data_IF_325233355969
#
_entry.id   IF_325233355969
#
_cell.length_a   1.000
_cell.length_b   1.000
_cell.length_c   1.000
_cell.angle_alpha   90.00
_cell.angle_beta   90.00
_cell.angle_gamma   90.00
#
_symmetry.space_group_name_H-M   'P 1'
#
loop_
_entity.id
_entity.type
_entity.pdbx_description
1 polymer ?
#
# COMPACT_ATOMS: atom_id res chain seq x y z
N UNK A 1 -3.00 -24.50 54.71
CA UNK A 1 -2.28 -23.35 53.85
C UNK A 1 -2.02 -23.29 52.33
N UNK A 2 -2.69 -24.96 52.06
CA UNK A 2 -2.20 -24.75 50.64
C UNK A 2 -3.38 -25.32 49.53
N UNK A 3 -5.02 -24.53 49.94
CA UNK A 3 -5.90 -24.41 49.14
C UNK A 3 -5.96 -23.11 48.55
N UNK A 4 -5.22 -21.66 49.68
CA UNK A 4 -5.34 -20.39 49.38
C UNK A 4 -4.19 -19.83 48.31
N UNK A 5 -3.24 -20.87 48.51
CA UNK A 5 -2.13 -20.34 47.20
C UNK A 5 -2.25 -20.98 45.61
N UNK A 6 -3.38 -22.03 45.66
CA UNK A 6 -3.95 -22.73 44.34
C UNK A 6 -4.92 -21.46 43.59
N UNK A 7 -5.38 -20.89 44.71
CA UNK A 7 -7.32 -19.92 43.85
C UNK A 7 -6.53 -18.47 43.66
N UNK A 8 -5.23 -18.37 43.76
CA UNK A 8 -4.19 -16.85 43.56
C UNK A 8 -3.86 -16.97 42.35
N UNK A 9 -3.57 -18.15 41.93
CA UNK A 9 -3.08 -18.89 40.54
C UNK A 9 -3.69 -18.68 39.36
N UNK A 10 -5.37 -18.80 39.71
CA UNK A 10 -5.89 -19.25 38.40
C UNK A 10 -6.93 -17.37 38.19
N UNK A 11 -6.45 -16.53 39.21
CA UNK A 11 -6.56 -14.69 38.51
C UNK A 11 -5.44 -14.10 37.89
N UNK A 12 -4.66 -14.83 37.56
CA UNK A 12 -3.73 -13.83 36.30
C UNK A 12 -5.32 -14.20 35.11
N UNK A 13 -6.47 -13.57 35.02
CA UNK A 13 -7.30 -13.10 33.96
C UNK A 13 -5.71 -12.54 32.81
N UNK A 14 -5.25 -13.40 32.08
CA UNK A 14 -4.44 -12.73 31.21
C UNK A 14 -5.88 -11.63 30.06
N UNK A 15 -5.11 -10.77 30.07
CA UNK A 15 -6.42 -9.72 28.83
C UNK A 15 -5.84 -10.50 27.46
N UNK A 16 -7.08 -10.95 26.78
CA UNK A 16 -7.26 -11.79 25.84
C UNK A 16 -5.98 -11.91 24.62
N UNK A 17 -5.13 -12.59 24.79
CA UNK A 17 -3.89 -12.23 23.98
C UNK A 17 -4.53 -12.67 22.77
N UNK A 18 -4.17 -11.66 21.65
CA UNK A 18 -4.35 -11.24 20.34
C UNK A 18 -4.09 -12.49 19.81
N UNK A 19 -5.24 -13.74 19.37
CA UNK A 19 -4.83 -15.08 18.63
C UNK A 19 -3.58 -14.32 17.72
N UNK A 20 -2.63 -15.10 17.31
CA UNK A 20 -1.28 -15.13 16.40
C UNK A 20 -1.86 -14.95 15.28
N UNK A 21 -3.08 -15.60 14.35
CA UNK A 21 -3.57 -15.39 13.50
C UNK A 21 -3.96 -13.91 13.54
N UNK A 22 -4.94 -13.31 13.91
CA UNK A 22 -5.63 -11.98 13.98
C UNK A 22 -3.92 -11.44 14.07
N UNK A 23 -3.09 -10.93 14.56
CA UNK A 23 -1.72 -10.20 14.06
C UNK A 23 -0.87 -10.24 12.93
N UNK A 24 -1.09 -11.60 12.48
CA UNK A 24 -0.72 -11.88 11.33
C UNK A 24 -1.58 -10.77 10.21
N UNK A 25 -3.02 -11.02 10.09
CA UNK A 25 -3.71 -10.00 9.22
C UNK A 25 -3.85 -8.65 9.11
N UNK A 26 -3.29 -8.35 10.87
CA UNK A 26 -3.10 -6.87 10.69
C UNK A 26 -1.55 -6.28 10.51
N UNK A 27 -0.63 -7.03 10.45
CA UNK A 27 1.01 -7.39 10.01
C UNK A 27 0.11 -6.89 8.57
N UNK A 28 -0.09 -7.94 7.79
CA UNK A 28 -0.94 -8.19 6.56
C UNK A 28 -1.38 -7.10 5.58
N UNK A 29 -1.95 -6.04 6.67
CA UNK A 29 -2.78 -4.87 5.99
C UNK A 29 -1.79 -3.81 6.36
N UNK A 30 -1.27 -3.92 6.82
CA UNK A 30 -0.14 -2.12 7.54
C UNK A 30 1.04 -3.19 6.34
N UNK A 31 1.48 -3.90 6.22
CA UNK A 31 2.73 -4.25 5.08
C UNK A 31 2.18 -3.43 3.74
N UNK A 32 0.92 -3.96 3.24
CA UNK A 32 0.31 -3.52 2.06
C UNK A 32 0.03 -2.15 2.16
N UNK A 33 -0.40 -1.51 2.91
CA UNK A 33 -0.73 0.02 2.91
C UNK A 33 0.39 0.62 3.29
N UNK A 34 1.86 0.61 4.16
CA UNK A 34 2.96 1.16 4.22
C UNK A 34 4.00 0.88 2.87
N UNK A 35 3.82 -0.14 2.35
CA UNK A 35 4.48 -0.18 1.08
C UNK A 35 3.89 0.64 -0.06
N UNK A 36 3.08 0.84 -0.52
CA UNK A 36 1.88 1.36 -0.94
C UNK A 36 2.25 3.31 -0.60
N UNK A 37 1.90 3.36 0.67
CA UNK A 37 2.32 4.80 0.79
C UNK A 37 4.03 5.21 0.95
N UNK A 38 4.66 3.89 1.32
CA UNK A 38 6.30 4.56 0.96
C UNK A 38 6.85 4.87 -0.53
N UNK A 39 6.11 4.07 -1.23
CA UNK A 39 6.65 3.90 -2.95
C UNK A 39 6.20 5.23 -3.38
N UNK A 40 4.91 5.72 -2.97
CA UNK A 40 4.10 6.79 -3.16
C UNK A 40 4.87 8.15 -2.90
N UNK A 41 5.09 7.90 -1.90
CA UNK A 41 5.94 9.18 -1.27
C UNK A 41 7.15 9.28 -1.77
N UNK A 42 7.63 8.40 -2.08
CA UNK A 42 8.86 8.37 -2.51
C UNK A 42 9.26 8.64 -3.96
N UNK A 43 8.31 8.27 -4.82
CA UNK A 43 7.29 8.74 -6.28
C UNK A 43 7.36 10.01 -6.47
N UNK A 44 6.49 10.41 -5.83
CA UNK A 44 6.16 12.21 -5.43
C UNK A 44 7.29 12.48 -5.36
N UNK A 45 7.94 12.56 -4.56
CA UNK A 45 9.20 13.44 -3.83
C UNK A 45 10.86 13.21 -5.00
N UNK A 46 10.73 12.20 -5.55
CA UNK A 46 11.16 12.61 -6.93
C UNK A 46 11.03 13.09 -8.42
N UNK A 47 10.19 12.78 -8.80
CA UNK A 47 9.03 13.95 -10.01
C UNK A 47 8.98 15.36 -9.44
N UNK A 48 8.55 15.62 -7.57
CA UNK A 48 8.50 16.89 -7.44
C UNK A 48 9.49 17.36 -7.69
N UNK A 49 10.97 17.19 -7.43
CA UNK A 49 11.99 17.85 -7.31
C UNK A 49 12.72 18.47 -8.62
N UNK A 50 12.10 17.45 -9.71
CA UNK A 50 12.11 18.02 -10.96
C UNK A 50 10.83 18.95 -11.53
N UNK A 51 9.94 18.87 -11.04
CA UNK A 51 8.71 19.80 -10.92
C UNK A 51 9.05 21.02 -10.42
N UNK A 52 9.92 21.08 -9.68
CA UNK A 52 10.22 22.60 -8.43
C UNK A 52 11.01 23.23 -9.28
N UNK A 53 12.29 21.99 -9.97
CA UNK A 53 13.10 22.99 -10.65
C UNK A 53 12.89 23.72 -12.24
N UNK A 54 11.66 22.89 -12.63
CA UNK A 54 10.87 23.53 -13.73
C UNK A 54 10.06 24.81 -13.47
N UNK A 55 8.85 24.47 -12.50
CA UNK A 55 8.61 25.69 -12.05
C UNK A 55 9.16 27.35 -11.78
N UNK A 56 10.25 27.23 -11.07
CA UNK A 56 11.10 28.04 -10.59
C UNK A 56 11.57 28.81 -11.99
N UNK A 57 11.55 28.78 -12.70
CA UNK A 57 11.91 29.04 -14.42
C UNK A 57 10.72 28.99 -15.14
N UNK A 58 9.75 28.53 -15.33
CA UNK A 58 8.58 28.39 -16.14
C UNK A 58 7.12 28.27 -15.36
N UNK A 59 6.90 29.22 -14.74
CA UNK A 59 5.71 28.87 -13.41
C UNK A 59 4.40 28.92 -14.12
N UNK A 60 4.29 28.73 -15.48
CA UNK A 60 2.83 28.30 -16.52
C UNK A 60 2.69 27.17 -16.67
N UNK A 61 4.05 26.13 -16.11
CA UNK A 61 3.77 24.67 -17.01
C UNK A 61 3.73 24.22 -15.43
N UNK A 62 2.85 24.77 -14.30
CA UNK A 62 2.83 24.11 -12.89
C UNK A 62 1.62 22.89 -12.81
N UNK A 63 0.46 23.15 -13.64
CA UNK A 63 -0.18 22.90 -13.58
C UNK A 63 -0.48 21.25 -14.53
N UNK A 64 0.81 21.15 -15.39
CA UNK A 64 1.03 19.99 -16.08
C UNK A 64 2.11 19.25 -15.47
N UNK A 65 3.33 19.62 -14.48
CA UNK A 65 3.99 19.01 -13.74
C UNK A 65 3.66 18.74 -12.82
N UNK A 66 2.48 19.03 -12.06
CA UNK A 66 2.01 18.63 -10.87
C UNK A 66 1.39 17.51 -11.29
N UNK A 67 0.50 17.25 -12.10
CA UNK A 67 0.48 16.28 -12.80
C UNK A 67 1.14 15.06 -12.80
N UNK A 68 2.21 15.27 -13.84
CA UNK A 68 3.05 14.26 -13.79
C UNK A 68 3.88 13.75 -12.71
N UNK A 69 3.73 14.89 -11.15
CA UNK A 69 4.27 14.23 -9.62
C UNK A 69 3.24 13.55 -9.15
N UNK A 70 2.13 13.63 -9.37
CA UNK A 70 1.02 13.03 -9.15
C UNK A 70 0.47 11.25 -9.31
N UNK A 71 0.92 11.35 -10.54
CA UNK A 71 1.52 9.42 -11.24
C UNK A 71 1.70 8.72 -10.50
N UNK A 72 2.86 8.73 -9.63
CA UNK A 72 3.06 7.52 -8.62
C UNK A 72 2.43 7.59 -7.39
N UNK A 73 1.13 8.28 -7.22
CA UNK A 73 0.83 8.37 -6.22
C UNK A 73 -0.82 7.42 -5.98
N UNK A 74 -1.22 6.91 -7.20
CA UNK A 74 -2.29 5.69 -7.33
C UNK A 74 -1.47 4.40 -6.25
N UNK A 75 -0.16 4.19 -6.29
CA UNK A 75 0.31 2.76 -5.58
C UNK A 75 -0.22 3.23 -4.23
N UNK A 76 -0.34 4.10 -3.81
CA UNK A 76 -0.52 4.76 -1.96
C UNK A 76 -2.30 4.25 -1.95
N UNK A 77 -2.78 4.39 -2.82
CA UNK A 77 -4.76 4.45 -3.00
C UNK A 77 -4.50 3.25 -3.11
N UNK A 78 -3.86 1.77 -4.06
CA UNK A 78 -3.97 0.44 -4.28
C UNK A 78 -3.79 -0.19 -2.82
N UNK A 79 -2.51 0.41 -2.00
CA UNK A 79 -2.39 0.24 -0.59
C UNK A 79 -2.71 0.27 0.32
N UNK A 80 -3.63 0.94 0.41
CA UNK A 80 -4.83 1.82 1.20
C UNK A 80 -5.78 0.71 1.00
N UNK A 81 -6.50 0.04 -0.08
CA UNK A 81 -7.51 -0.67 -0.44
C UNK A 81 -7.09 -1.77 0.28
N UNK A 82 -6.19 -2.28 -0.81
CA UNK A 82 -5.47 -3.97 -0.50
C UNK A 82 -5.80 -4.06 1.01
N UNK A 83 -5.17 -2.68 1.98
CA UNK A 83 -5.30 -3.41 3.70
C UNK A 83 -6.50 -3.43 4.09
N UNK A 84 -7.65 -2.21 3.51
CA UNK A 84 -9.59 -2.87 3.35
C UNK A 84 -9.62 -3.99 3.14
N UNK A 85 -9.35 -4.48 1.92
CA UNK A 85 -9.75 -5.67 1.68
C UNK A 85 -9.28 -6.41 2.67
N UNK A 86 -8.37 -6.60 2.70
CA UNK A 86 -7.55 -7.35 4.07
C UNK A 86 -7.98 -7.65 5.08
N UNK A 87 -8.53 -6.56 6.06
CA UNK A 87 -9.28 -6.87 7.17
C UNK A 87 -10.92 -6.87 6.91
N UNK A 88 -11.76 -6.62 5.59
CA UNK A 88 -12.75 -7.36 5.30
C UNK A 88 -13.10 -8.21 4.98
N UNK A 89 -12.24 -9.48 4.34
CA UNK A 89 -12.36 -10.29 4.01
C UNK A 89 -11.98 -11.39 5.42
N UNK A 90 -10.99 -10.80 6.60
CA UNK A 90 -10.72 -11.92 7.40
C UNK A 90 -11.83 -11.29 8.27
N UNK A 91 -13.02 -10.79 7.91
CA UNK A 91 -13.97 -10.34 9.25
C UNK A 91 -13.61 -9.60 10.39
N UNK A 92 -12.41 -9.47 10.36
CA UNK A 92 -12.31 -8.35 11.64
C UNK A 92 -12.85 -6.92 11.55
N UNK A 93 -12.72 -6.64 10.14
CA UNK A 93 -13.18 -4.57 10.01
C UNK A 93 -15.04 -5.05 10.96
N UNK A 94 -14.91 -4.43 11.49
CA UNK A 94 -16.60 -4.05 12.19
C UNK A 94 -16.66 -5.53 13.39
N UNK A 95 -16.07 -6.01 13.66
CA UNK A 95 -16.00 -7.22 14.30
C UNK A 95 -16.55 -6.51 16.06
N UNK A 96 -17.56 -6.58 16.48
CA UNK A 96 -18.21 -6.63 17.90
C UNK A 96 -17.87 -7.49 18.41
N UNK A 97 -17.15 -8.93 18.63
CA UNK A 97 -16.54 -9.55 19.78
C UNK A 97 -15.05 -10.40 19.13
N UNK A 98 -14.27 -10.68 20.03
CA UNK A 98 -12.91 -11.27 19.78
C UNK A 98 -13.23 -12.46 18.45
N UNK A 99 -12.64 -12.36 17.25
CA UNK A 99 -12.82 -13.23 16.12
C UNK A 99 -11.57 -14.21 16.62
N UNK A 100 -11.82 -15.00 16.34
CA UNK A 100 -10.27 -16.29 16.52
C UNK A 100 -9.83 -17.18 15.04
N UNK A 101 -8.96 -16.60 15.14
CA UNK A 101 -8.27 -16.47 13.92
C UNK A 101 -7.24 -17.53 13.47
N UNK A 102 -6.99 -18.54 13.06
CA UNK A 102 -6.21 -19.79 13.05
C UNK A 102 -4.67 -19.45 12.50
N UNK A 103 -3.38 -19.53 13.03
CA UNK A 103 -2.12 -19.28 12.38
C UNK A 103 -2.10 -19.90 10.93
N UNK A 104 -3.06 -20.60 10.51
CA UNK A 104 -2.57 -21.32 9.11
C UNK A 104 -3.55 -20.29 8.34
N UNK A 105 -4.62 -19.56 8.33
CA UNK A 105 -5.38 -18.57 7.92
C UNK A 105 -4.53 -16.97 7.86
N UNK A 106 -3.66 -16.64 8.95
CA UNK A 106 -3.05 -15.91 9.27
C UNK A 106 -1.64 -15.94 8.55
N UNK A 107 -1.12 -16.82 8.24
CA UNK A 107 -0.21 -16.72 6.98
C UNK A 107 -0.61 -16.98 6.05
N UNK A 108 -1.68 -17.74 5.27
CA UNK A 108 -2.37 -17.05 4.10
C UNK A 108 -2.52 -15.68 3.93
N UNK A 109 -3.49 -15.08 4.83
CA UNK A 109 -3.27 -13.99 4.35
C UNK A 109 -2.07 -12.75 4.31
N UNK A 110 -0.88 -13.28 4.97
CA UNK A 110 0.09 -12.78 4.80
C UNK A 110 1.12 -12.48 3.69
N UNK A 111 0.63 -13.93 2.68
CA UNK A 111 1.14 -14.44 1.52
C UNK A 111 0.56 -13.83 0.55
N UNK A 112 -0.88 -13.39 0.74
CA UNK A 112 -1.84 -13.17 -0.19
C UNK A 112 -1.58 -11.19 -0.33
N UNK A 113 -0.82 -10.96 0.49
CA UNK A 113 -0.38 -9.46 1.01
C UNK A 113 0.50 -9.14 -0.17
N UNK A 114 1.36 -10.05 -0.29
CA UNK A 114 3.05 -9.49 -0.89
C UNK A 114 2.83 -9.30 -2.17
N UNK A 115 1.73 -10.23 -2.94
CA UNK A 115 1.96 -9.60 -4.72
C UNK A 115 1.69 -7.94 -4.53
N UNK A 116 0.62 -7.23 -3.85
CA UNK A 116 0.15 -5.61 -3.94
C UNK A 116 1.56 -5.19 -3.32
N UNK A 117 1.60 -5.45 -1.41
CA UNK A 117 2.85 -4.60 -1.66
C UNK A 117 3.99 -4.27 -2.02
N UNK A 118 4.85 -5.47 -2.98
CA UNK A 118 5.81 -5.53 -3.45
C UNK A 118 5.61 -5.39 -4.87
N UNK A 119 4.73 -4.99 -5.64
CA UNK A 119 3.94 -4.40 -7.02
C UNK A 119 3.93 -2.89 -6.53
N UNK A 120 3.40 -2.78 -5.63
CA UNK A 120 2.98 -0.99 -5.23
C UNK A 120 4.59 -0.29 -4.86
N UNK A 121 5.38 -0.37 -4.20
CA UNK A 121 6.31 0.49 -4.18
C UNK A 121 7.52 0.10 -5.40
N UNK A 122 7.54 -0.96 -5.56
CA UNK A 122 8.41 -0.83 -6.88
C UNK A 122 7.99 -0.50 -8.24
N UNK A 123 6.62 -0.21 -8.29
CA UNK A 123 6.12 0.51 -9.48
C UNK A 123 5.87 1.72 -9.17
N UNK A 124 5.70 2.05 -8.45
CA UNK A 124 5.80 3.92 -7.75
C UNK A 124 7.13 4.23 -7.90
N UNK A 125 8.07 3.74 -7.82
CA UNK A 125 9.59 4.21 -8.03
C UNK A 125 10.08 4.16 -9.30
N UNK A 126 9.46 3.28 -10.23
CA UNK A 126 10.16 2.79 -11.69
C UNK A 126 8.92 4.02 -12.45
N UNK A 127 7.60 4.36 -12.13
CA UNK A 127 7.05 5.16 -12.71
C UNK A 127 6.94 6.60 -12.46
N UNK A 128 7.84 6.91 -11.17
CA UNK A 128 8.38 8.35 -10.96
C UNK A 128 9.29 8.89 -11.73
N UNK A 129 10.20 7.78 -12.32
CA UNK A 129 11.46 7.79 -12.76
C UNK A 129 11.42 8.02 -14.61
N UNK A 130 10.19 7.72 -15.15
CA UNK A 130 9.68 8.06 -15.80
C UNK A 130 8.97 9.32 -15.90
N UNK A 131 8.00 9.39 -15.15
CA UNK A 131 7.50 11.21 -14.80
C UNK A 131 8.15 12.12 -14.43
N UNK A 132 9.48 11.48 -14.27
CA UNK A 132 10.67 12.39 -13.97
C UNK A 132 10.81 13.41 -14.99
N UNK A 133 11.52 12.18 -15.87
CA UNK A 133 11.79 12.24 -17.25
C UNK A 133 10.63 13.37 -18.41
N UNK A 134 9.47 12.92 -18.00
CA UNK A 134 8.46 13.65 -18.62
C UNK A 134 8.44 15.04 -18.21
N UNK A 135 8.52 15.32 -17.06
CA UNK A 135 8.75 16.61 -16.36
C UNK A 135 9.54 17.27 -17.45
N UNK A 136 11.04 16.51 -17.36
CA UNK A 136 12.17 17.70 -18.61
C UNK A 136 11.96 17.74 -19.68
N UNK A 137 10.89 16.37 -20.32
CA UNK A 137 10.38 16.92 -21.48
C UNK A 137 9.24 17.78 -22.01
N UNK A 138 8.35 18.31 -20.64
CA UNK A 138 7.50 19.34 -20.66
C UNK A 138 7.81 20.53 -20.59
N UNK A 139 9.42 20.45 -20.03
CA UNK A 139 9.68 22.11 -20.07
C UNK A 139 10.73 22.57 -21.24
N UNK A 140 11.10 21.74 -22.40
CA UNK A 140 11.06 21.65 -23.71
C UNK A 140 10.10 22.02 -24.64
N UNK A 141 8.97 21.05 -24.67
CA UNK A 141 7.54 21.36 -25.37
C UNK A 141 6.82 20.45 -24.64
N UNK A 142 5.66 21.77 -24.72
CA UNK A 142 5.19 21.12 -23.07
C UNK A 142 3.71 20.89 -24.38
N UNK A 143 3.33 20.60 -25.59
CA UNK A 143 3.09 19.22 -26.08
C UNK A 143 2.69 18.10 -26.12
N UNK A 144 3.91 18.28 -25.82
CA UNK A 144 4.47 16.47 -25.15
C UNK A 144 3.94 15.46 -23.84
N UNK A 145 2.89 17.08 -23.40
CA UNK A 145 2.84 16.39 -22.16
C UNK A 145 1.64 15.38 -22.14
N UNK A 146 0.86 14.76 -23.02
CA UNK A 146 0.48 13.66 -23.29
C UNK A 146 1.13 12.53 -23.35
N UNK A 147 2.32 12.47 -24.36
CA UNK A 147 2.70 11.37 -24.58
C UNK A 147 3.25 11.09 -23.30
N UNK A 148 4.22 11.98 -22.68
CA UNK A 148 4.71 11.65 -21.05
C UNK A 148 4.01 11.04 -20.50
N UNK A 149 2.61 11.24 -20.14
CA UNK A 149 1.73 10.80 -19.31
C UNK A 149 1.40 9.08 -19.69
N UNK A 150 1.16 9.07 -20.85
CA UNK A 150 1.09 7.82 -21.33
C UNK A 150 1.77 7.24 -20.94
N UNK A 151 3.27 7.15 -21.27
CA UNK A 151 4.36 6.49 -21.06
C UNK A 151 4.30 6.18 -19.59
N UNK A 152 4.72 7.26 -18.70
CA UNK A 152 4.61 6.97 -17.37
C UNK A 152 3.20 6.11 -16.50
N UNK A 153 2.24 6.33 -17.16
CA UNK A 153 0.98 5.31 -16.88
C UNK A 153 1.02 3.85 -16.97
N UNK A 154 2.28 3.31 -18.33
CA UNK A 154 2.19 1.58 -18.54
C UNK A 154 2.90 1.08 -17.63
N UNK A 155 3.22 1.72 -16.66
CA UNK A 155 4.28 1.20 -15.51
C UNK A 155 2.68 1.01 -14.19
N UNK A 156 2.17 1.68 -14.20
CA UNK A 156 1.04 1.62 -13.51
C UNK A 156 0.19 0.14 -13.29
N UNK A 157 -0.23 0.20 -14.51
CA UNK A 157 -0.54 -1.91 -14.87
C UNK A 157 -0.02 -2.51 -14.12
N UNK A 158 1.10 -3.20 -13.70
CA UNK A 158 1.90 -3.54 -12.68
C UNK A 158 1.56 -3.62 -11.06
N UNK A 159 0.98 -2.43 -10.42
CA UNK A 159 0.31 -2.57 -9.46
C UNK A 159 -0.89 -3.00 -9.38
N UNK A 160 -1.44 -2.83 -10.74
CA UNK A 160 -3.02 -2.90 -10.35
C UNK A 160 -3.17 -4.62 -10.74
N UNK A 161 -1.97 -4.85 -11.57
CA UNK A 161 -2.26 -6.85 -11.32
C UNK A 161 -1.56 -7.25 -10.24
N UNK A 162 -0.78 -6.32 -9.20
CA UNK A 162 -0.47 -6.91 -7.78
C UNK A 162 -1.82 -6.75 -6.88
N UNK A 163 -2.51 -5.86 -7.12
CA UNK A 163 -4.20 -5.55 -6.14
C UNK A 163 -5.17 -6.69 -6.76
N UNK A 164 -5.00 -7.22 -8.11
CA UNK A 164 -5.87 -7.74 -8.76
C UNK A 164 -5.42 -9.65 -8.31
N UNK A 165 -4.21 -10.05 -8.25
CA UNK A 165 -3.67 -11.44 -7.85
C UNK A 165 -4.23 -11.22 -6.42
N UNK A 166 -3.49 -10.10 -5.74
CA UNK A 166 -4.22 -10.18 -3.70
C UNK A 166 -5.67 -10.23 -4.10
N UNK A 167 -6.29 -9.29 -4.46
CA UNK A 167 -7.97 -9.77 -4.33
C UNK A 167 -7.85 -11.01 -4.41
N UNK A 168 -7.33 -11.77 -5.60
CA UNK A 168 -8.16 -13.28 -5.83
C UNK A 168 -7.76 -14.52 -4.50
N UNK A 169 -6.25 -13.83 -3.95
CA UNK A 169 -6.03 -14.67 -3.25
C UNK A 169 -6.75 -14.72 -2.05
N UNK A 170 -7.28 -13.54 -1.97
CA UNK A 170 -8.46 -12.93 -0.50
C UNK A 170 -9.26 -13.53 -0.54
N UNK A 171 -10.21 -14.09 -1.84
CA UNK A 171 -11.65 -14.53 -1.72
C UNK A 171 -11.38 -15.97 -1.74
N UNK A 172 -10.41 -16.54 -2.21
CA UNK A 172 -9.98 -17.97 -2.17
C UNK A 172 -9.60 -18.60 -0.81
N UNK A 173 -9.35 -17.92 -0.13
CA UNK A 173 -9.05 -17.99 1.87
C UNK A 173 -10.25 -18.59 2.36
N UNK A 174 -10.28 -19.45 3.12
CA UNK A 174 -11.48 -20.48 3.52
C UNK A 174 -11.51 -20.32 4.74
#
# INVERSE_FOLDING_TARGET
>A
MDTIANTVASTVVEGPALPIGVILIFISAVFTALMGFIGSAIGMYQTGQAASGVTAERPELFGKVLLMQSLPGSQGIYGLVGAFLILQFSGILGAESLITISTGTGIQYLLASLPLGITAILSAILQSRLATSGVVNIAKDDTLTAKAMVLSAMIETWAIFGLLITFILLISIK
#
